data_IF_664723789849
#
_entry.id   IF_664723789849
#
_cell.length_a   1.000
_cell.length_b   1.000
_cell.length_c   1.000
_cell.angle_alpha   90.00
_cell.angle_beta   90.00
_cell.angle_gamma   90.00
#
_symmetry.space_group_name_H-M   'P 1'
#
loop_
_entity.id
_entity.type
_entity.pdbx_description
1 polymer ?
#
# COMPACT_ATOMS: atom_id res chain seq x y z
N UNK A 1 -13.33 38.27 31.07
CA UNK A 1 -14.97 37.51 30.22
C UNK A 1 -15.30 39.10 29.90
N UNK A 2 -15.97 38.79 28.11
CA UNK A 2 -17.23 37.96 28.07
C UNK A 2 -16.48 36.97 26.59
N UNK A 3 -16.86 35.81 25.94
CA UNK A 3 -16.95 35.86 24.42
C UNK A 3 -17.84 36.66 23.84
N UNK A 4 -17.06 36.21 22.29
CA UNK A 4 -18.37 36.35 21.48
C UNK A 4 -18.14 34.61 20.06
N UNK A 5 -19.29 34.24 20.37
CA UNK A 5 -19.31 33.16 19.96
C UNK A 5 -19.15 33.04 18.01
N UNK A 6 -18.50 32.36 16.88
CA UNK A 6 -18.63 32.70 15.83
C UNK A 6 -18.67 30.95 15.62
N UNK A 7 -19.42 29.98 15.21
CA UNK A 7 -19.21 28.66 14.64
C UNK A 7 -19.66 29.00 13.25
N UNK A 8 -18.54 28.44 12.66
CA UNK A 8 -18.80 27.89 10.99
C UNK A 8 -19.14 26.30 11.23
N UNK A 9 -19.93 26.24 10.38
CA UNK A 9 -20.87 24.46 10.69
C UNK A 9 -20.11 23.91 10.11
N UNK A 10 -19.74 22.61 10.36
CA UNK A 10 -19.11 20.90 9.97
C UNK A 10 -19.91 20.55 9.07
N UNK A 11 -19.81 20.93 7.58
CA UNK A 11 -20.44 19.63 6.81
C UNK A 11 -19.94 18.85 6.24
N UNK A 12 -19.14 17.56 7.05
CA UNK A 12 -19.19 16.51 6.55
C UNK A 12 -18.92 15.66 7.74
N UNK A 13 -20.34 15.19 8.13
CA UNK A 13 -20.47 14.15 8.85
C UNK A 13 -20.55 12.74 8.14
N UNK A 14 -19.20 12.18 8.26
CA UNK A 14 -19.18 10.44 8.29
C UNK A 14 -18.26 10.15 9.41
N UNK A 15 -18.84 9.19 10.15
CA UNK A 15 -17.35 8.40 11.23
C UNK A 15 -16.88 7.84 10.24
N UNK A 16 -15.01 7.59 10.89
CA UNK A 16 -13.85 6.81 10.54
C UNK A 16 -14.33 5.48 11.24
N UNK A 17 -14.45 4.59 10.58
CA UNK A 17 -14.80 3.19 11.46
C UNK A 17 -12.92 3.69 12.58
N UNK A 18 -13.58 3.65 13.69
CA UNK A 18 -12.57 3.55 14.50
C UNK A 18 -11.92 2.06 14.88
N UNK A 19 -10.49 2.06 14.55
CA UNK A 19 -9.88 0.98 14.87
C UNK A 19 -9.64 0.88 16.34
N UNK A 20 -10.24 -0.86 16.77
CA UNK A 20 -10.57 -1.04 18.09
C UNK A 20 -9.08 -1.40 18.83
N UNK A 21 -9.18 -0.64 20.39
CA UNK A 21 -7.74 -1.35 21.08
C UNK A 21 -8.31 -2.42 21.76
N UNK A 22 -6.48 -2.90 21.64
CA UNK A 22 -6.56 -4.51 22.45
C UNK A 22 -7.18 -4.13 23.87
N UNK A 23 -7.60 -5.91 23.84
CA UNK A 23 -7.75 -5.90 25.38
C UNK A 23 -6.84 -6.54 26.47
N UNK A 24 -7.83 -5.44 27.91
CA UNK A 24 -6.87 -5.82 28.86
C UNK A 24 -7.98 -6.63 29.57
N UNK A 25 -7.05 -7.74 30.26
CA UNK A 25 -7.57 -8.82 31.25
C UNK A 25 -7.71 -8.09 32.59
N UNK A 26 -8.58 -7.98 33.57
CA UNK A 26 -8.67 -9.36 34.43
C UNK A 26 -10.34 -8.77 35.50
N UNK A 27 -11.02 -9.23 36.18
CA UNK A 27 -11.86 -10.89 36.38
C UNK A 27 -13.43 -10.78 36.40
N UNK A 28 -13.44 -12.35 36.47
CA UNK A 28 -14.97 -12.91 37.23
C UNK A 28 -16.18 -12.75 38.13
N UNK A 29 -17.00 -12.46 37.89
CA UNK A 29 -17.95 -13.23 38.83
C UNK A 29 -19.31 -13.08 37.97
N UNK A 30 -19.97 -14.33 38.75
CA UNK A 30 -21.21 -15.03 38.01
C UNK A 30 -22.33 -14.56 38.38
N UNK A 31 -23.50 -14.62 37.58
CA UNK A 31 -24.82 -15.72 37.93
C UNK A 31 -25.69 -15.76 36.48
N UNK A 32 -26.51 -16.80 36.58
CA UNK A 32 -27.05 -17.76 35.46
C UNK A 32 -28.53 -17.42 35.11
N UNK A 33 -29.10 -18.13 34.40
CA UNK A 33 -30.71 -18.17 34.09
C UNK A 33 -31.19 -17.17 33.02
N UNK A 34 -31.85 -17.90 31.65
CA UNK A 34 -32.84 -18.82 31.55
C UNK A 34 -32.54 -19.08 30.35
N UNK A 35 -32.52 -19.77 29.06
CA UNK A 35 -33.87 -20.27 27.78
C UNK A 35 -34.06 -19.02 26.85
N UNK A 36 -33.80 -19.65 25.44
CA UNK A 36 -35.16 -19.22 24.87
C UNK A 36 -34.01 -18.93 22.99
N UNK A 37 -34.45 -19.31 22.27
CA UNK A 37 -34.33 -19.61 20.95
C UNK A 37 -33.64 -18.47 19.86
N UNK A 38 -32.68 -18.83 18.97
CA UNK A 38 -32.84 -19.05 17.42
C UNK A 38 -31.41 -18.93 16.94
N UNK A 39 -31.18 -20.58 16.38
CA UNK A 39 -30.34 -20.69 15.61
C UNK A 39 -29.78 -19.90 14.33
N UNK A 40 -29.81 -18.83 15.01
CA UNK A 40 -28.92 -18.26 13.70
C UNK A 40 -27.73 -18.72 13.34
N UNK A 41 -27.48 -18.91 12.10
CA UNK A 41 -26.58 -19.84 10.97
C UNK A 41 -25.69 -18.22 10.98
N UNK A 42 -24.64 -18.14 11.78
CA UNK A 42 -23.50 -17.27 11.69
C UNK A 42 -23.17 -17.71 10.56
N UNK A 43 -23.38 -17.00 9.15
CA UNK A 43 -22.16 -17.14 8.35
C UNK A 43 -21.19 -16.46 8.79
N UNK A 44 -19.85 -17.81 8.54
CA UNK A 44 -19.02 -16.68 8.79
C UNK A 44 -18.49 -15.44 7.93
N UNK A 45 -18.17 -14.19 8.06
CA UNK A 45 -17.62 -13.46 7.85
C UNK A 45 -16.46 -13.79 7.61
N UNK A 46 -16.35 -14.24 6.49
CA UNK A 46 -14.90 -14.01 5.85
C UNK A 46 -14.14 -13.00 5.81
N UNK A 47 -13.25 -13.22 6.80
CA UNK A 47 -12.47 -11.97 6.91
C UNK A 47 -11.81 -11.50 5.87
N UNK A 48 -11.76 -9.99 5.11
CA UNK A 48 -11.03 -10.28 4.09
C UNK A 48 -10.01 -10.09 4.63
N UNK A 49 -8.63 -10.30 3.69
CA UNK A 49 -7.31 -10.08 3.60
C UNK A 49 -7.26 -9.02 3.82
N UNK A 50 -7.50 -8.12 4.93
CA UNK A 50 -6.59 -6.64 5.28
C UNK A 50 -5.47 -6.24 4.57
N UNK A 51 -5.67 -4.96 3.29
CA UNK A 51 -4.90 -4.80 2.29
C UNK A 51 -3.70 -4.45 3.26
N UNK A 52 -2.64 -5.03 3.16
CA UNK A 52 -1.20 -4.16 3.60
C UNK A 52 -0.46 -3.24 3.39
N UNK A 53 -1.05 -2.02 3.94
CA UNK A 53 -0.57 -0.06 3.59
C UNK A 53 0.87 -0.19 3.91
N UNK A 54 1.85 0.40 3.13
CA UNK A 54 3.12 0.74 4.19
C UNK A 54 3.06 2.04 4.12
N UNK A 55 3.06 2.03 2.57
CA UNK A 55 3.36 3.67 1.93
C UNK A 55 2.25 3.85 1.40
N UNK A 56 2.03 5.55 1.91
CA UNK A 56 0.26 6.30 1.43
C UNK A 56 0.34 7.28 0.53
N UNK A 57 0.23 7.34 -0.72
CA UNK A 57 0.14 8.64 -1.49
C UNK A 57 -1.04 9.58 -1.29
N UNK A 58 -0.26 11.02 -0.67
CA UNK A 58 -1.18 12.01 -0.71
C UNK A 58 -1.55 13.06 -1.66
N UNK A 59 -2.28 13.44 -2.50
CA UNK A 59 -2.71 14.40 -2.89
C UNK A 59 -3.44 15.61 -2.13
N UNK A 60 -2.49 16.57 -1.64
CA UNK A 60 -2.85 17.85 -1.32
C UNK A 60 -3.86 18.68 -1.61
N UNK A 61 -4.67 19.10 -0.73
CA UNK A 61 -5.61 20.13 -0.79
C UNK A 61 -5.16 21.36 -1.22
N UNK A 62 -5.61 22.27 -1.78
CA UNK A 62 -4.85 23.42 -2.17
C UNK A 62 -5.21 24.34 -0.75
N UNK A 63 -5.75 24.14 -0.13
CA UNK A 63 -6.10 25.13 1.14
C UNK A 63 -5.24 24.75 2.09
N UNK A 64 -4.54 23.43 2.02
CA UNK A 64 -3.42 23.28 3.16
C UNK A 64 -2.41 24.28 3.02
N UNK A 65 -1.70 25.17 3.79
CA UNK A 65 -0.36 25.63 3.61
C UNK A 65 0.80 24.78 3.52
N UNK A 66 1.90 24.97 2.51
CA UNK A 66 2.89 24.76 3.04
C UNK A 66 3.66 24.09 3.87
N UNK A 67 3.50 25.51 4.79
CA UNK A 67 3.79 25.15 6.15
C UNK A 67 3.78 24.24 7.38
N UNK A 68 2.60 24.16 7.21
CA UNK A 68 1.93 22.93 7.55
C UNK A 68 2.43 21.39 7.47
N UNK A 69 2.80 21.65 6.13
CA UNK A 69 3.06 19.61 5.81
C UNK A 69 4.70 20.11 6.19
N UNK A 70 5.37 20.82 6.51
CA UNK A 70 7.01 20.88 7.20
C UNK A 70 6.92 20.45 8.29
N UNK A 71 5.87 21.30 9.12
CA UNK A 71 6.09 20.72 10.74
C UNK A 71 5.74 19.60 11.19
N UNK A 72 5.61 18.42 10.15
CA UNK A 72 4.99 16.97 10.42
C UNK A 72 3.42 17.15 11.43
N UNK A 73 2.43 18.47 10.86
CA UNK A 73 1.05 18.55 11.29
C UNK A 73 0.58 17.53 10.27
N UNK A 74 0.44 16.19 9.62
CA UNK A 74 -0.25 15.64 8.76
C UNK A 74 -1.15 15.06 9.37
N UNK A 75 -1.72 15.06 10.33
CA UNK A 75 -2.80 14.37 11.31
C UNK A 75 -3.50 15.63 11.53
N UNK A 76 -3.40 16.38 11.79
CA UNK A 76 -3.99 18.20 11.88
C UNK A 76 -4.70 18.48 10.93
N UNK A 77 -3.94 18.20 9.70
CA UNK A 77 -4.72 18.70 8.48
C UNK A 77 -5.00 17.74 7.38
N UNK A 78 -4.79 16.31 7.36
CA UNK A 78 -5.17 15.05 6.35
C UNK A 78 -6.15 13.98 7.32
N UNK A 79 -6.12 14.44 9.02
CA UNK A 79 -6.67 12.97 9.49
C UNK A 79 -5.77 11.78 9.31
N UNK A 80 -4.07 11.91 9.05
CA UNK A 80 -3.96 10.71 8.53
C UNK A 80 -2.40 10.83 9.69
N UNK A 81 -1.96 10.04 10.03
CA UNK A 81 -0.94 10.02 11.11
C UNK A 81 0.02 8.88 10.58
N UNK A 82 1.55 9.72 9.58
CA UNK A 82 2.32 8.92 9.19
C UNK A 82 3.74 10.38 9.26
N UNK A 83 4.85 9.31 8.35
CA UNK A 83 5.89 9.90 8.39
C UNK A 83 6.42 10.28 7.18
N UNK A 84 6.95 11.29 6.74
CA UNK A 84 7.17 11.91 5.46
C UNK A 84 8.68 10.69 5.03
N UNK A 85 8.07 10.38 3.87
CA UNK A 85 8.96 9.67 3.37
C UNK A 85 9.96 9.38 1.47
N UNK A 86 10.89 9.90 1.24
CA UNK A 86 11.22 9.85 0.27
C UNK A 86 10.53 8.67 -0.69
N UNK A 87 10.04 9.30 -1.76
CA UNK A 87 9.29 8.59 -3.00
C UNK A 87 9.72 8.73 -4.16
N UNK A 88 9.27 9.85 -4.05
CA UNK A 88 9.15 10.67 -5.50
C UNK A 88 10.96 10.82 -6.32
N UNK A 89 11.02 11.53 -7.49
CA UNK A 89 11.88 11.74 -8.16
C UNK A 89 11.78 13.04 -8.21
N UNK A 90 12.75 13.96 -8.09
CA UNK A 90 12.60 15.35 -8.29
C UNK A 90 13.06 15.49 -10.00
N UNK A 91 12.20 16.66 -11.24
CA UNK A 91 12.62 16.40 -11.87
C UNK A 91 13.82 17.10 -12.40
N UNK A 92 14.69 16.54 -13.65
CA UNK A 92 16.10 16.63 -13.55
C UNK A 92 16.71 18.08 -13.66
N UNK A 93 15.30 19.16 -14.28
CA UNK A 93 15.43 20.68 -14.71
C UNK A 93 14.79 21.25 -13.58
N UNK A 94 14.98 20.71 -12.14
CA UNK A 94 14.43 21.42 -10.68
C UNK A 94 16.03 22.40 -10.82
N UNK A 95 14.67 23.70 -10.23
CA UNK A 95 15.81 25.25 -10.40
C UNK A 95 16.17 25.34 -8.75
N UNK A 96 17.47 25.76 -8.57
CA UNK A 96 17.23 25.82 -6.97
C UNK A 96 16.67 26.56 -6.41
N UNK A 97 15.85 28.02 -7.15
CA UNK A 97 14.98 28.43 -6.40
C UNK A 97 13.38 27.39 -5.87
N UNK A 98 13.29 26.45 -6.75
CA UNK A 98 11.63 25.63 -7.20
C UNK A 98 12.26 24.69 -5.19
N UNK A 99 13.62 24.60 -4.94
CA UNK A 99 14.05 22.95 -3.99
C UNK A 99 13.00 23.65 -2.83
N UNK A 100 12.21 24.83 -2.70
CA UNK A 100 11.68 25.42 -1.35
C UNK A 100 10.38 24.88 -1.41
N UNK A 101 9.98 24.43 -2.27
CA UNK A 101 8.86 24.06 -2.98
C UNK A 101 8.42 22.22 -2.93
N UNK A 102 9.58 21.56 -2.48
CA UNK A 102 9.87 20.23 -2.41
C UNK A 102 9.63 19.77 -1.25
N UNK A 103 8.97 18.76 -0.83
CA UNK A 103 9.16 18.28 0.84
C UNK A 103 10.03 17.11 0.67
N UNK A 104 10.84 17.14 1.59
CA UNK A 104 12.12 16.51 2.07
C UNK A 104 13.00 15.64 1.17
N UNK A 105 12.73 16.64 0.06
CA UNK A 105 14.39 16.66 -0.93
C UNK A 105 15.05 16.28 -0.05
N UNK A 106 16.18 15.51 -0.36
CA UNK A 106 17.59 14.75 -0.73
C UNK A 106 18.58 14.63 -1.46
N UNK A 107 19.27 15.08 -1.36
CA UNK A 107 20.71 14.65 -2.11
C UNK A 107 21.06 13.45 -3.07
N UNK A 108 21.37 13.74 -4.04
CA UNK A 108 21.17 12.73 -5.18
C UNK A 108 21.07 12.25 -6.79
N UNK A 109 21.38 11.55 -7.38
CA UNK A 109 20.98 11.19 -8.62
C UNK A 109 20.29 10.06 -9.02
N UNK A 110 19.20 10.08 -9.17
CA UNK A 110 18.19 10.89 -8.76
C UNK A 110 17.90 11.48 -7.90
N UNK A 111 17.36 12.82 -7.79
CA UNK A 111 17.47 13.35 -6.61
C UNK A 111 15.76 12.90 -6.20
N UNK A 112 16.07 12.77 -4.97
CA UNK A 112 14.49 12.11 -3.86
C UNK A 112 13.67 13.47 -3.06
N UNK A 113 12.82 13.15 -3.17
CA UNK A 113 12.13 14.15 -2.24
C UNK A 113 10.93 12.79 -1.82
N UNK A 114 9.96 13.52 -0.33
CA UNK A 114 8.87 12.98 0.09
C UNK A 114 7.32 13.88 -0.98
N UNK A 115 7.79 15.20 -1.53
CA UNK A 115 6.58 15.20 -2.45
C UNK A 115 7.18 16.60 -2.79
N UNK A 116 6.09 17.00 -3.37
CA UNK A 116 6.17 18.46 -4.11
C UNK A 116 5.30 18.01 -5.30
N UNK A 117 4.95 19.40 -5.84
CA UNK A 117 3.85 20.12 -7.36
C UNK A 117 4.13 19.13 -7.97
N UNK A 118 3.21 18.37 -8.46
CA UNK A 118 3.31 17.09 -9.75
C UNK A 118 4.11 17.55 -10.76
N UNK A 119 3.86 18.93 -10.95
CA UNK A 119 5.03 19.46 -12.08
C UNK A 119 6.34 19.10 -12.58
N UNK A 120 6.58 19.15 -10.73
CA UNK A 120 8.00 19.49 -10.36
C UNK A 120 8.76 17.69 -9.98
N UNK A 121 7.93 16.96 -9.68
CA UNK A 121 8.19 15.68 -9.81
C UNK A 121 8.01 14.49 -11.43
N UNK A 122 9.45 13.71 -11.11
CA UNK A 122 9.19 13.24 -12.35
C UNK A 122 8.26 11.64 -12.40
N UNK A 123 7.50 11.62 -12.54
CA UNK A 123 6.53 10.20 -12.60
C UNK A 123 6.45 9.69 -13.40
N UNK A 124 6.63 9.90 -14.76
CA UNK A 124 7.28 9.59 -15.98
C UNK A 124 8.52 8.49 -15.81
N UNK A 125 9.27 9.08 -15.33
CA UNK A 125 10.76 8.98 -15.61
C UNK A 125 11.07 7.67 -14.36
N UNK A 126 9.94 7.86 -13.04
CA UNK A 126 9.71 6.60 -12.09
C UNK A 126 8.98 5.49 -12.82
N UNK A 127 8.03 5.60 -13.62
CA UNK A 127 6.93 4.68 -14.13
C UNK A 127 7.96 4.00 -15.12
N UNK A 128 8.50 4.90 -16.12
CA UNK A 128 10.07 3.85 -17.07
C UNK A 128 10.90 3.55 -16.21
N UNK A 129 11.63 3.73 -14.95
CA UNK A 129 13.14 3.31 -14.90
C UNK A 129 12.49 1.80 -14.10
N UNK A 130 11.11 1.64 -13.40
CA UNK A 130 10.42 0.92 -13.34
C UNK A 130 9.68 -0.56 -13.59
N UNK A 131 9.40 0.09 -15.13
CA UNK A 131 9.12 -0.73 -16.18
C UNK A 131 10.61 -1.65 -16.76
N UNK A 132 11.66 -0.62 -16.73
CA UNK A 132 12.65 -1.24 -17.37
C UNK A 132 13.45 -2.45 -16.30
N UNK A 133 13.76 -2.00 -15.12
CA UNK A 133 13.58 -2.97 -14.31
C UNK A 133 13.17 -4.29 -13.99
N UNK A 134 11.99 -4.23 -13.95
CA UNK A 134 10.86 -4.95 -13.87
C UNK A 134 10.71 -5.96 -15.03
N UNK A 135 11.45 -5.52 -16.36
CA UNK A 135 11.60 -6.64 -17.24
C UNK A 135 12.74 -7.52 -16.77
N UNK A 136 13.97 -6.84 -16.17
CA UNK A 136 15.30 -7.27 -16.11
C UNK A 136 15.23 -8.10 -14.94
N UNK A 137 14.13 -8.07 -14.05
CA UNK A 137 13.85 -9.18 -12.97
C UNK A 137 12.85 -10.09 -13.03
N UNK A 138 11.97 -9.65 -14.39
CA UNK A 138 11.14 -10.77 -14.53
C UNK A 138 11.63 -11.83 -15.47
N UNK A 139 12.81 -11.23 -16.46
CA UNK A 139 13.99 -12.46 -17.19
C UNK A 139 14.41 -13.20 -16.32
N UNK A 140 15.36 -12.50 -15.25
CA UNK A 140 15.63 -13.33 -14.08
C UNK A 140 14.52 -14.22 -13.55
N UNK A 141 13.55 -13.98 -12.95
CA UNK A 141 12.90 -15.30 -12.43
C UNK A 141 12.37 -15.78 -13.57
N UNK A 142 12.27 -15.59 -14.70
CA UNK A 142 12.05 -16.85 -15.30
C UNK A 142 13.26 -17.87 -15.87
N UNK A 143 14.25 -17.94 -15.83
CA UNK A 143 15.53 -18.11 -15.81
C UNK A 143 15.45 -19.17 -14.70
N UNK A 144 15.16 -19.07 -13.45
CA UNK A 144 15.56 -19.63 -12.38
C UNK A 144 14.32 -20.52 -11.86
N UNK A 145 13.17 -20.01 -12.61
CA UNK A 145 12.10 -21.13 -12.23
C UNK A 145 11.43 -21.56 -13.54
N UNK A 146 12.23 -21.81 -14.52
CA UNK A 146 12.14 -22.71 -16.36
C UNK A 146 12.54 -24.23 -15.35
N UNK A 147 11.32 -24.55 -15.82
CA UNK A 147 10.95 -26.29 -15.71
C UNK A 147 10.46 -26.43 -14.66
N UNK A 148 9.65 -25.85 -13.48
CA UNK A 148 9.04 -25.72 -12.40
C UNK A 148 7.62 -25.38 -13.02
N UNK A 149 6.66 -26.17 -12.08
CA UNK A 149 5.01 -25.99 -12.44
C UNK A 149 5.00 -24.74 -11.85
N UNK A 150 3.84 -24.11 -12.40
CA UNK A 150 3.19 -22.70 -11.48
C UNK A 150 2.89 -22.94 -10.16
N UNK A 151 3.10 -21.59 -9.40
CA UNK A 151 2.33 -22.31 -7.93
C UNK A 151 1.82 -21.84 -7.98
N UNK A 152 0.78 -22.16 -7.10
CA UNK A 152 -0.49 -21.53 -6.09
C UNK A 152 0.06 -20.07 -5.37
N UNK A 153 -0.45 -19.44 -5.19
CA UNK A 153 -0.26 -17.94 -4.75
C UNK A 153 -0.68 -18.24 -3.39
N UNK A 154 0.12 -17.47 -2.29
CA UNK A 154 0.11 -17.61 -1.12
C UNK A 154 -1.66 -17.19 -0.49
N UNK A 155 -2.20 -16.19 -1.25
CA UNK A 155 -3.38 -15.92 -0.83
C UNK A 155 -5.12 -17.14 -0.85
N UNK A 156 -4.39 -17.80 -1.51
CA UNK A 156 -4.86 -19.52 -1.63
C UNK A 156 -4.54 -20.11 -0.57
N UNK A 157 -3.85 -20.24 -0.21
CA UNK A 157 -3.23 -21.04 1.23
C UNK A 157 -3.64 -20.55 2.67
N UNK A 158 -4.16 -18.87 2.62
CA UNK A 158 -4.39 -18.30 3.32
C UNK A 158 -6.10 -18.71 3.47
N UNK A 159 -6.92 -18.36 2.28
CA UNK A 159 -7.83 -18.32 2.25
C UNK A 159 -8.70 -19.86 2.90
N UNK A 160 -7.74 -20.55 2.79
CA UNK A 160 -8.37 -22.47 3.28
C UNK A 160 -8.06 -22.46 4.78
N UNK A 161 -6.64 -21.58 5.18
CA UNK A 161 -6.55 -21.40 6.59
C UNK A 161 -7.96 -20.43 7.32
N UNK A 162 -8.61 -19.87 6.73
CA UNK A 162 -9.88 -19.08 7.06
C UNK A 162 -10.90 -19.85 7.16
N UNK A 163 -11.22 -20.35 5.66
CA UNK A 163 -12.24 -21.53 5.85
C UNK A 163 -12.39 -22.58 6.42
N UNK A 164 -11.36 -23.36 7.13
CA UNK A 164 -11.19 -24.02 8.31
C UNK A 164 -9.66 -24.33 8.78
N UNK A 165 -9.75 -23.37 10.39
CA UNK A 165 -8.65 -22.97 10.57
C UNK A 165 -7.94 -24.23 11.41
N UNK A 166 -8.77 -25.36 11.79
CA UNK A 166 -8.93 -26.07 12.46
C UNK A 166 -8.18 -27.14 11.62
N UNK A 167 -8.79 -27.42 10.68
CA UNK A 167 -8.45 -28.17 9.73
C UNK A 167 -7.10 -28.20 8.86
N UNK A 168 -6.81 -26.72 8.83
CA UNK A 168 -5.89 -26.63 7.71
C UNK A 168 -5.41 -25.37 8.64
N UNK A 169 -4.33 -25.25 9.74
CA UNK A 169 -3.42 -24.42 10.18
C UNK A 169 -2.63 -23.56 9.45
N UNK A 170 -2.78 -22.33 9.87
CA UNK A 170 -1.39 -21.40 9.35
C UNK A 170 0.15 -21.83 9.28
N UNK A 171 0.17 -22.85 9.79
CA UNK A 171 1.78 -23.50 9.32
C UNK A 171 1.85 -24.52 8.82
N UNK A 172 0.64 -25.19 8.62
CA UNK A 172 0.44 -25.96 7.71
C UNK A 172 0.25 -25.61 6.07
N UNK A 173 -0.52 -24.39 6.08
CA UNK A 173 -0.44 -23.63 4.95
C UNK A 173 1.06 -22.69 4.34
N UNK A 174 1.53 -22.51 5.32
CA UNK A 174 2.90 -21.84 5.37
C UNK A 174 3.94 -22.81 4.65
N UNK A 175 4.00 -23.91 4.92
CA UNK A 175 4.80 -24.87 5.13
C UNK A 175 4.83 -25.66 3.37
N UNK A 176 3.29 -25.77 3.03
CA UNK A 176 2.46 -26.08 1.87
C UNK A 176 3.04 -25.08 1.16
N UNK A 177 3.04 -24.27 1.03
CA UNK A 177 3.34 -22.83 0.34
C UNK A 177 5.20 -23.50 0.33
N UNK A 178 5.64 -23.23 0.89
CA UNK A 178 6.90 -23.00 1.18
C UNK A 178 7.41 -24.54 0.38
N UNK A 179 6.94 -25.16 0.07
CA UNK A 179 7.14 -26.60 -0.53
C UNK A 179 6.82 -26.88 -2.08
N UNK A 180 6.53 -25.71 -2.42
CA UNK A 180 5.98 -25.68 -3.99
C UNK A 180 7.70 -25.17 -4.70
N UNK A 181 7.82 -25.86 -5.93
CA UNK A 181 9.29 -26.12 -6.30
C UNK A 181 9.74 -24.74 -7.35
N UNK A 182 8.78 -24.10 -7.96
CA UNK A 182 8.68 -22.79 -7.61
C UNK A 182 9.11 -21.63 -6.65
N UNK A 183 8.25 -22.02 -5.55
CA UNK A 183 8.92 -20.96 -4.33
C UNK A 183 10.03 -21.75 -3.73
N UNK A 184 10.45 -23.24 -4.25
CA UNK A 184 11.68 -23.64 -3.27
C UNK A 184 13.32 -22.57 -4.15
N UNK A 185 12.59 -22.54 -5.71
CA UNK A 185 13.92 -21.93 -6.61
C UNK A 185 14.23 -20.94 -6.67
N UNK A 186 12.94 -19.95 -6.04
CA UNK A 186 13.75 -18.59 -5.90
C UNK A 186 14.17 -18.81 -4.70
N UNK A 187 13.55 -19.15 -3.59
CA UNK A 187 14.35 -19.11 -2.21
C UNK A 187 16.15 -19.79 -2.26
N UNK A 188 16.59 -21.06 -3.32
CA UNK A 188 17.88 -21.23 -3.39
C UNK A 188 18.20 -19.77 -4.11
N UNK A 189 17.76 -19.48 -5.20
CA UNK A 189 18.58 -18.14 -5.90
C UNK A 189 18.81 -17.08 -4.95
N UNK A 190 17.50 -16.86 -3.87
CA UNK A 190 17.66 -15.49 -3.09
C UNK A 190 19.12 -15.82 -1.68
N UNK A 191 19.28 -17.56 -1.41
CA UNK A 191 20.15 -17.62 -0.58
C UNK A 191 21.66 -17.40 -1.26
N UNK A 192 22.09 -17.29 -2.38
CA UNK A 192 22.83 -16.73 -2.81
C UNK A 192 23.06 -15.75 -3.68
N UNK A 193 21.82 -14.82 -3.67
CA UNK A 193 22.08 -13.41 -4.59
C UNK A 193 22.37 -12.50 -3.13
N UNK A 194 22.87 -11.23 -3.61
CA UNK A 194 22.86 -10.71 -2.76
C UNK A 194 21.79 -9.82 -3.04
N UNK A 195 21.31 -8.94 -1.45
CA UNK A 195 19.65 -8.42 -1.39
C UNK A 195 19.63 -7.56 -3.06
N UNK A 196 20.18 -6.70 -3.30
CA UNK A 196 19.68 -6.32 -4.66
C UNK A 196 19.40 -6.85 -5.63
N UNK A 197 19.79 -8.24 -5.69
CA UNK A 197 19.68 -9.50 -6.98
C UNK A 197 18.54 -9.95 -6.55
N UNK A 198 17.73 -10.89 -5.01
CA UNK A 198 16.67 -11.02 -4.78
C UNK A 198 15.81 -11.33 -5.21
N UNK A 199 14.81 -11.83 -5.26
CA UNK A 199 13.56 -11.93 -6.12
C UNK A 199 12.69 -12.15 -5.02
N UNK A 200 11.43 -11.36 -4.67
CA UNK A 200 10.78 -11.18 -3.58
C UNK A 200 9.70 -12.12 -3.74
N UNK A 201 9.16 -12.95 -3.08
CA UNK A 201 8.28 -14.41 -2.79
C UNK A 201 6.90 -13.51 -2.80
N UNK A 202 6.66 -12.44 -2.36
CA UNK A 202 5.60 -12.20 -1.78
C UNK A 202 4.83 -11.88 -3.56
N UNK A 203 5.91 -11.29 -4.52
CA UNK A 203 5.42 -10.74 -5.72
C UNK A 203 5.14 -12.14 -6.75
N UNK A 204 5.46 -13.31 -5.89
CA UNK A 204 5.42 -14.26 -6.75
C UNK A 204 3.60 -14.62 -7.41
N UNK A 205 3.00 -14.42 -7.03
CA UNK A 205 1.58 -14.08 -7.80
C UNK A 205 1.71 -13.28 -9.30
N UNK A 206 2.04 -11.84 -9.20
CA UNK A 206 2.71 -10.89 -10.75
C UNK A 206 3.75 -11.77 -11.55
N UNK A 207 4.73 -12.04 -10.59
CA UNK A 207 5.45 -12.57 -11.07
C UNK A 207 5.19 -13.48 -12.73
N UNK A 208 4.23 -14.59 -12.33
CA UNK A 208 3.67 -15.37 -13.07
C UNK A 208 2.94 -15.35 -14.09
N UNK A 209 2.29 -13.60 -13.97
CA UNK A 209 1.76 -13.05 -15.22
C UNK A 209 3.34 -13.31 -16.01
N UNK A 210 2.64 -12.35 -17.25
CA UNK A 210 3.39 -12.34 -18.56
C UNK A 210 4.49 -11.06 -18.11
N UNK A 211 5.22 -11.27 -19.01
CA UNK A 211 6.71 -9.75 -18.95
C UNK A 211 6.02 -8.88 -19.08
N UNK A 212 5.20 -8.63 -19.95
CA UNK A 212 4.55 -7.30 -20.17
C UNK A 212 3.47 -6.78 -19.22
N UNK A 213 2.43 -7.86 -18.34
CA UNK A 213 2.09 -7.58 -17.60
C UNK A 213 2.52 -7.58 -15.28
N UNK A 214 3.71 -7.91 -15.85
CA UNK A 214 4.80 -7.56 -14.54
C UNK A 214 4.96 -6.15 -14.51
N UNK A 215 5.74 -5.90 -15.91
CA UNK A 215 6.25 -4.26 -16.23
C UNK A 215 5.16 -3.62 -15.64
N UNK A 216 4.25 -3.26 -16.76
CA UNK A 216 2.74 -2.48 -16.25
C UNK A 216 2.92 -2.49 -14.95
N UNK A 217 2.40 -3.33 -13.75
CA UNK A 217 1.84 -3.45 -12.79
C UNK A 217 3.45 -2.92 -11.80
N UNK A 218 4.38 -3.13 -12.09
CA UNK A 218 5.33 -2.23 -11.22
C UNK A 218 6.09 -0.54 -11.55
N UNK A 219 5.54 -0.97 -13.20
CA UNK A 219 5.16 1.33 -13.38
C UNK A 219 4.52 1.74 -12.80
N UNK A 220 2.95 1.13 -12.47
CA UNK A 220 1.92 1.56 -11.83
C UNK A 220 2.54 2.09 -10.24
N UNK A 221 2.66 0.81 -9.80
CA UNK A 221 3.13 0.94 -7.90
C UNK A 221 4.12 1.81 -8.13
N UNK A 222 5.08 1.98 -8.70
CA UNK A 222 6.52 2.87 -8.97
C UNK A 222 5.77 4.48 -8.02
N UNK A 223 4.94 4.80 -8.71
CA UNK A 223 4.04 6.11 -8.60
C UNK A 223 3.02 6.07 -6.76
N UNK A 224 2.05 4.88 -7.44
CA UNK A 224 1.02 5.07 -6.55
C UNK A 224 1.32 4.72 -4.99
N UNK A 225 2.38 4.09 -4.92
CA UNK A 225 2.67 3.25 -3.61
C UNK A 225 1.68 2.12 -3.06
N UNK A 226 1.24 2.19 -1.95
CA UNK A 226 0.17 0.49 -1.67
C UNK A 226 -1.25 1.37 -1.33
N UNK A 227 -1.65 2.66 -1.26
CA UNK A 227 -3.34 3.80 -1.40
C UNK A 227 -2.51 5.01 -1.41
N UNK A 228 -3.56 5.64 -2.54
CA UNK A 228 -3.67 6.99 -2.65
C UNK A 228 -4.83 7.70 -1.69
N UNK A 229 -4.40 8.73 -1.08
CA UNK A 229 -5.05 9.78 -0.52
C UNK A 229 -5.64 10.43 -1.53
N UNK A 230 -6.85 10.90 -1.95
CA UNK A 230 -7.42 11.99 -2.62
C UNK A 230 -7.37 13.38 -2.00
N UNK A 231 -7.56 14.73 -2.77
CA UNK A 231 -7.73 16.13 -2.04
C UNK A 231 -9.06 16.03 -1.44
N UNK A 232 -10.10 15.26 -2.15
CA UNK A 232 -11.24 15.17 -1.48
C UNK A 232 -11.38 14.26 -0.01
N UNK A 233 -10.22 13.44 0.25
CA UNK A 233 -9.99 13.00 1.32
C UNK A 233 -10.66 11.47 1.32
N UNK A 234 -10.90 10.89 -0.04
CA UNK A 234 -11.24 9.59 -0.51
C UNK A 234 -10.14 8.98 -0.66
N UNK A 235 -10.39 7.54 0.28
CA UNK A 235 -8.90 6.83 -0.02
C UNK A 235 -9.15 5.51 -1.00
N UNK A 236 -8.42 5.60 -1.65
CA UNK A 236 -8.47 4.27 -3.25
C UNK A 236 -6.68 3.41 -2.69
N UNK A 237 -7.66 2.90 -2.30
CA UNK A 237 -6.79 1.28 -1.83
C UNK A 237 -6.95 0.31 -1.79
N UNK A 238 -6.39 -1.32 -2.06
CA UNK A 238 -6.86 -2.45 -2.47
C UNK A 238 -7.60 -2.71 -1.47
N UNK A 239 -8.86 -3.89 -1.62
CA UNK A 239 -9.62 -4.24 -1.17
C UNK A 239 -9.12 -5.56 0.00
N UNK A 240 -8.43 -6.43 -0.50
CA UNK A 240 -7.54 -7.02 0.12
C UNK A 240 -5.84 -7.24 -0.52
N UNK A 241 -5.32 -7.79 -0.02
CA UNK A 241 -3.84 -8.12 -0.77
C UNK A 241 -3.89 -8.97 -2.23
N UNK A 242 -4.83 -9.37 -1.94
CA UNK A 242 -4.96 -10.66 -3.37
C UNK A 242 -4.38 -9.53 -4.78
N UNK A 243 -4.26 -10.40 -5.52
CA UNK A 243 -2.96 -9.75 -6.93
C UNK A 243 -4.59 -8.67 -7.69
N UNK A 244 -5.75 -9.49 -7.75
CA UNK A 244 -6.94 -8.85 -8.44
C UNK A 244 -7.37 -7.67 -7.91
N UNK A 245 -7.22 -7.19 -6.77
CA UNK A 245 -7.86 -5.84 -5.69
C UNK A 245 -6.68 -4.96 -5.71
N UNK A 246 -5.20 -5.76 -5.80
CA UNK A 246 -4.23 -5.01 -6.34
C UNK A 246 -4.57 -3.93 -7.48
N UNK A 247 -5.00 -4.26 -8.49
CA UNK A 247 -4.56 -4.25 -10.06
C UNK A 247 -5.71 -3.74 -10.04
N UNK A 248 -6.82 -3.80 -9.63
CA UNK A 248 -8.36 -2.83 -9.51
C UNK A 248 -7.75 -1.45 -8.73
N UNK A 249 -7.01 -1.40 -7.60
CA UNK A 249 -6.48 -0.18 -7.33
C UNK A 249 -5.69 0.10 -8.29
N UNK A 250 -4.58 -0.43 -8.67
CA UNK A 250 -3.44 0.46 -9.28
C UNK A 250 -4.07 1.33 -10.87
N UNK A 251 -5.34 0.78 -10.82
CA UNK A 251 -6.11 1.35 -12.34
C UNK A 251 -6.81 2.55 -12.09
N UNK A 252 -7.43 2.56 -10.81
CA UNK A 252 -7.81 3.97 -10.18
C UNK A 252 -7.41 4.66 -9.71
N UNK A 253 -5.82 4.48 -9.06
CA UNK A 253 -5.02 5.43 -9.06
C UNK A 253 -4.19 6.36 -9.27
N UNK A 254 -3.43 5.51 -10.62
CA UNK A 254 -3.35 5.73 -11.53
C UNK A 254 -3.90 6.82 -12.83
N UNK A 255 -5.35 6.41 -12.72
CA UNK A 255 -6.35 7.53 -13.61
C UNK A 255 -6.49 8.96 -12.30
N UNK A 256 -6.55 8.50 -11.33
CA UNK A 256 -6.56 9.74 -10.44
C UNK A 256 -5.21 10.35 -10.53
N UNK A 257 -3.79 9.79 -10.31
CA UNK A 257 -3.12 10.43 -10.58
C UNK A 257 -2.48 11.01 -11.58
N UNK A 258 -3.51 10.95 -13.02
CA UNK A 258 -2.97 11.74 -14.14
C UNK A 258 -4.11 12.96 -14.73
N UNK A 259 -4.92 12.44 -13.87
CA UNK A 259 -6.41 13.63 -13.51
C UNK A 259 -5.86 14.74 -12.62
N UNK A 260 -4.70 14.56 -11.81
CA UNK A 260 -3.92 15.96 -10.88
C UNK A 260 -3.38 16.82 -11.67
N UNK A 261 -4.09 18.25 -11.46
CA UNK A 261 -3.20 19.67 -11.89
C UNK A 261 -1.69 19.83 -11.83
N UNK A 262 -0.99 19.92 -12.36
CA UNK A 262 0.57 20.24 -12.69
C UNK A 262 0.75 20.75 -11.09
N UNK A 263 0.08 21.62 -10.80
CA UNK A 263 0.63 22.76 -9.24
C UNK A 263 -0.12 21.89 -8.41
N UNK A 264 -1.00 20.72 -8.43
CA UNK A 264 -1.47 20.05 -7.24
C UNK A 264 -0.06 19.44 -6.66
N UNK A 265 -0.09 19.12 -5.02
CA UNK A 265 1.32 18.80 -4.51
C UNK A 265 0.65 17.64 -4.05
N UNK A 266 2.25 15.92 -4.06
CA UNK A 266 1.80 15.12 -3.70
C UNK A 266 2.86 15.15 -2.96
N UNK A 267 2.44 13.84 -1.67
CA UNK A 267 3.39 13.68 -0.32
C UNK A 267 2.92 11.80 -0.54
N UNK A 268 4.51 11.82 0.24
CA UNK A 268 4.45 9.90 0.61
C UNK A 268 4.65 10.12 1.78
N UNK A 269 4.06 8.73 2.36
CA UNK A 269 4.31 8.99 3.77
C UNK A 269 4.05 7.36 4.04
N UNK A 270 5.10 7.09 5.17
CA UNK A 270 4.99 6.01 5.78
C UNK A 270 3.79 5.66 7.06
N UNK A 271 3.10 4.51 6.87
CA UNK A 271 2.08 4.30 7.87
C UNK A 271 2.80 3.56 9.22
#
# INVERSE_FOLDING_TARGET
MPNPSGTPLSRFGRRVADLLPLPTRTPVSQTASDVGTTDSRDVPVVDIITPTIRTMVIAVPDEVPSDALACGHLDRHLAVTGRLTPRFWATPALHRWQHRRMFGLRQGRPTYCAGGPVRLLDLAGMRHSAAVSAGLRHQRWHHITRGTRAATPWPQFLHRHHTDPHRYPLHVARADFERQPRVLAMRMHNAVSPPAGQLDIDELEVLQTSAHAYRQYRAASAVTADAVLTDDGTSIAPNSDTFADRVTYLHRAVDYLDSLHGTQRLLAINL
#
